data_IF_328297020197
#
_entry.id   IF_328297020197
#
_cell.length_a   1.000
_cell.length_b   1.000
_cell.length_c   1.000
_cell.angle_alpha   90.00
_cell.angle_beta   90.00
_cell.angle_gamma   90.00
#
_symmetry.space_group_name_H-M   'P 1'
#
loop_
_entity.id
_entity.type
_entity.pdbx_description
1 polymer ?
#
# COMPACT_ATOMS: atom_id res chain seq x y z
N UNK A 1 -3.72 -24.23 7.60
CA UNK A 1 -3.41 -23.85 8.98
C UNK A 1 -3.17 -22.56 8.94
N UNK A 2 -3.78 -21.60 10.10
CA UNK A 2 -3.24 -20.78 10.06
C UNK A 2 -1.64 -20.06 9.58
N UNK A 3 -1.47 -18.93 9.08
CA UNK A 3 -0.04 -18.25 8.96
C UNK A 3 0.45 -18.31 10.27
N UNK A 4 1.91 -19.00 10.58
CA UNK A 4 2.39 -18.53 12.18
C UNK A 4 2.60 -17.26 12.30
N UNK A 5 1.95 -16.91 13.17
CA UNK A 5 1.87 -15.83 13.36
C UNK A 5 3.04 -15.01 14.77
N UNK A 6 4.27 -14.45 14.37
CA UNK A 6 5.86 -14.45 14.89
C UNK A 6 5.79 -13.07 15.93
N UNK A 7 4.81 -11.98 15.38
CA UNK A 7 4.73 -10.80 16.32
C UNK A 7 3.26 -10.21 17.43
N UNK A 8 3.12 -9.89 18.02
CA UNK A 8 2.19 -9.49 18.61
C UNK A 8 1.44 -8.53 18.12
N UNK A 9 -0.15 -8.46 18.51
CA UNK A 9 -0.69 -7.26 18.32
C UNK A 9 0.06 -6.13 17.96
N UNK A 10 -0.10 -5.80 19.69
CA UNK A 10 0.93 -4.67 20.26
C UNK A 10 2.40 -4.57 19.15
N UNK A 11 3.07 -5.25 18.17
CA UNK A 11 4.09 -5.37 17.85
C UNK A 11 3.89 -4.73 16.51
N UNK A 12 2.86 -5.37 15.73
CA UNK A 12 2.31 -4.89 14.34
C UNK A 12 1.77 -3.52 14.65
N UNK A 13 1.17 -2.95 15.36
CA UNK A 13 0.35 -1.87 15.44
C UNK A 13 1.63 -0.72 15.95
N UNK A 14 2.69 -0.82 16.43
CA UNK A 14 4.01 -0.43 16.89
C UNK A 14 4.47 0.29 15.11
N UNK A 15 4.92 -1.09 14.48
CA UNK A 15 5.41 -1.18 12.86
C UNK A 15 4.40 -0.50 11.79
N UNK A 16 3.31 -0.40 12.17
CA UNK A 16 2.34 0.25 11.44
C UNK A 16 2.77 1.66 11.84
N UNK A 17 2.56 2.21 13.22
CA UNK A 17 2.73 3.46 13.75
C UNK A 17 3.77 4.18 12.77
N UNK A 18 4.79 3.40 13.24
CA UNK A 18 6.46 3.68 12.55
C UNK A 18 6.63 4.11 11.10
N UNK A 19 5.70 3.13 10.32
CA UNK A 19 5.58 3.55 8.92
C UNK A 19 4.62 4.39 7.99
N UNK A 20 3.79 4.86 9.06
CA UNK A 20 3.21 5.97 8.88
C UNK A 20 3.83 7.29 9.79
N UNK A 21 4.59 6.99 10.95
CA UNK A 21 5.26 8.23 10.98
C UNK A 21 6.66 8.37 9.22
N UNK A 22 6.77 8.02 9.22
CA UNK A 22 7.89 7.72 7.99
C UNK A 22 7.53 8.60 7.29
N UNK A 23 6.04 8.03 6.43
CA UNK A 23 5.14 8.38 5.35
C UNK A 23 5.25 9.91 5.14
N UNK A 24 4.71 9.87 6.35
CA UNK A 24 4.18 12.21 7.16
C UNK A 24 5.69 12.29 6.95
N UNK A 25 6.84 12.43 7.90
CA UNK A 25 7.67 13.21 8.16
C UNK A 25 8.90 13.12 6.89
N UNK A 26 9.04 11.93 6.85
CA UNK A 26 10.05 11.26 5.76
C UNK A 26 9.78 11.50 3.95
N UNK A 27 8.89 10.84 4.10
CA UNK A 27 8.21 10.55 2.47
C UNK A 27 8.81 10.04 1.65
N UNK A 28 8.84 9.48 0.43
CA UNK A 28 8.91 8.71 -0.46
C UNK A 28 9.26 9.48 -2.11
N UNK A 29 10.35 9.73 -2.40
CA UNK A 29 10.79 10.26 -3.76
C UNK A 29 10.31 9.69 -4.79
N UNK A 30 9.79 10.05 -6.39
CA UNK A 30 8.76 9.69 -6.99
C UNK A 30 9.59 10.34 -8.06
N UNK A 31 10.48 9.84 -8.47
CA UNK A 31 11.24 9.87 -9.94
C UNK A 31 10.96 10.17 -10.99
N UNK A 32 11.20 10.95 -12.18
CA UNK A 32 11.47 10.68 -13.38
C UNK A 32 9.73 10.27 -13.81
N UNK A 33 8.79 10.36 -13.05
CA UNK A 33 7.47 10.50 -13.22
C UNK A 33 6.30 11.52 -12.70
N UNK A 34 6.45 12.54 -13.77
CA UNK A 34 5.78 13.88 -13.10
C UNK A 34 4.02 13.59 -12.88
N UNK A 35 3.27 12.71 -13.84
CA UNK A 35 2.14 12.33 -13.77
C UNK A 35 1.95 11.76 -12.08
N UNK A 36 2.65 10.86 -11.45
CA UNK A 36 2.67 10.76 -10.33
C UNK A 36 2.59 11.74 -8.92
N UNK A 37 3.56 12.50 -9.57
CA UNK A 37 3.57 14.11 -8.51
C UNK A 37 2.15 14.19 -8.58
N UNK A 38 1.62 14.62 -9.74
CA UNK A 38 -0.07 15.06 -9.81
C UNK A 38 -1.07 14.44 -9.42
N UNK A 39 -0.75 12.91 -9.41
CA UNK A 39 -2.52 12.34 -8.56
C UNK A 39 -2.10 12.24 -7.18
N UNK A 40 -1.08 11.76 -6.83
CA UNK A 40 -0.57 11.93 -5.47
C UNK A 40 -0.68 13.03 -4.62
N UNK A 41 -1.00 14.39 -5.42
CA UNK A 41 -0.83 15.62 -4.99
C UNK A 41 -2.84 15.79 -4.62
N UNK A 42 -3.48 15.41 -6.08
CA UNK A 42 -5.06 15.33 -5.93
C UNK A 42 -5.39 14.23 -5.34
N UNK A 43 -5.05 13.52 -4.65
CA UNK A 43 -5.05 12.61 -3.66
C UNK A 43 -5.41 13.23 -2.27
N UNK A 44 -4.36 14.02 -1.98
CA UNK A 44 -3.83 14.69 -0.70
C UNK A 44 -2.68 14.66 -0.35
N UNK A 45 -1.69 14.20 -0.89
CA UNK A 45 -0.39 14.31 -0.60
C UNK A 45 0.25 15.39 -0.54
N UNK A 46 1.12 15.80 0.56
CA UNK A 46 1.77 16.68 0.52
C UNK A 46 3.17 16.73 -0.65
N UNK A 47 3.72 17.43 -1.57
CA UNK A 47 4.48 17.78 -2.58
C UNK A 47 5.35 18.33 -2.82
N UNK A 48 6.88 17.86 -2.15
CA UNK A 48 7.61 18.77 -2.48
C UNK A 48 8.91 18.80 -3.12
N UNK A 49 8.50 19.03 -4.80
CA UNK A 49 10.03 18.99 -5.80
C UNK A 49 9.30 17.54 -6.09
N UNK A 50 10.11 16.45 -5.89
CA UNK A 50 10.10 14.86 -6.32
C UNK A 50 9.63 13.93 -5.02
N UNK A 51 9.76 14.64 -4.08
CA UNK A 51 9.22 14.04 -2.59
C UNK A 51 7.49 14.18 -2.31
N UNK A 52 7.50 12.87 -1.99
CA UNK A 52 5.88 13.39 -1.39
C UNK A 52 5.78 12.53 0.14
N UNK A 53 5.10 13.42 0.66
CA UNK A 53 4.81 13.23 2.02
C UNK A 53 3.08 12.56 2.05
N UNK A 54 2.83 11.75 2.94
CA UNK A 54 1.57 10.96 3.25
C UNK A 54 0.59 11.29 4.28
N UNK A 55 -0.27 11.92 4.84
CA UNK A 55 -1.12 12.29 6.01
C UNK A 55 -0.95 10.97 6.42
N UNK A 56 -0.95 10.87 7.96
CA UNK A 56 -1.40 9.27 8.37
C UNK A 56 -2.37 8.66 8.13
N UNK A 57 -2.32 7.38 8.12
CA UNK A 57 -3.88 6.49 7.53
C UNK A 57 -3.93 6.55 5.80
N UNK A 58 -3.87 7.65 5.15
CA UNK A 58 -4.10 8.00 3.96
C UNK A 58 -3.91 6.59 2.96
N UNK A 59 -2.47 6.31 3.09
CA UNK A 59 -2.15 4.93 2.46
C UNK A 59 -2.95 3.60 2.35
N UNK A 60 -3.34 3.45 4.00
CA UNK A 60 -4.15 2.68 3.91
C UNK A 60 -5.71 2.94 4.06
N UNK A 61 -6.16 4.13 4.07
CA UNK A 61 -7.87 3.99 3.25
C UNK A 61 -8.08 4.10 1.90
N UNK A 62 -6.89 4.70 1.14
CA UNK A 62 -7.10 4.04 -0.29
C UNK A 62 -6.99 2.64 -0.58
N UNK A 63 -5.85 1.63 0.28
CA UNK A 63 -5.96 0.43 0.39
C UNK A 63 -7.35 -0.10 0.62
N UNK A 64 -7.94 0.07 1.65
CA UNK A 64 -9.09 -0.54 2.02
C UNK A 64 -10.44 -0.39 0.74
N UNK A 65 -10.24 1.10 0.79
CA UNK A 65 -11.19 1.46 -0.28
C UNK A 65 -11.35 0.79 -1.57
N UNK A 66 -10.56 0.37 -2.29
CA UNK A 66 -9.83 0.04 -3.24
C UNK A 66 -9.63 -1.44 -4.42
N UNK A 67 -8.55 -2.17 -3.16
CA UNK A 67 -7.85 -2.85 -3.32
C UNK A 67 -8.40 -4.25 -2.88
N UNK A 68 -8.67 -5.31 -3.89
CA UNK A 68 -9.21 -6.53 -3.19
C UNK A 68 -8.79 -7.20 -2.68
N UNK A 69 -9.38 -8.26 -1.86
CA UNK A 69 -8.71 -9.42 -0.79
C UNK A 69 -8.46 -9.75 -1.94
N UNK A 70 -8.96 -10.75 -2.43
CA UNK A 70 -8.62 -11.56 -3.68
C UNK A 70 -8.79 -11.43 -5.55
N UNK A 71 -8.22 -11.98 -6.15
CA UNK A 71 -8.74 -11.51 -7.88
C UNK A 71 -8.16 -12.88 -8.37
N UNK A 72 -8.54 -13.17 -9.42
CA UNK A 72 -7.99 -14.06 -10.53
C UNK A 72 -6.73 -13.54 -11.46
N UNK A 73 -5.40 -14.15 -11.26
CA UNK A 73 -4.48 -13.88 -12.72
C UNK A 73 -4.66 -15.16 -13.33
N UNK A 74 -5.32 -14.39 -14.87
CA UNK A 74 -5.60 -15.25 -15.93
C UNK A 74 -4.60 -15.36 -16.47
N UNK A 75 -4.26 -17.00 -17.09
CA UNK A 75 -3.74 -17.30 -17.76
C UNK A 75 -4.15 -16.95 -19.09
N UNK A 76 -3.04 -18.06 -20.74
CA UNK A 76 -3.34 -17.87 -21.89
C UNK A 76 -4.47 -18.86 -21.90
N UNK A 77 -4.10 -19.91 -20.94
CA UNK A 77 -4.52 -21.50 -20.85
C UNK A 77 -5.98 -21.19 -19.73
N UNK A 78 -7.76 -20.87 -19.63
CA UNK A 78 -8.06 -20.75 -18.86
C UNK A 78 -8.21 -21.64 -17.85
N UNK A 79 -7.69 -22.87 -17.86
CA UNK A 79 -7.60 -23.88 -16.65
C UNK A 79 -6.23 -23.79 -16.06
N UNK A 80 -5.81 -22.49 -16.27
CA UNK A 80 -4.06 -22.34 -16.04
C UNK A 80 -4.33 -21.07 -14.94
N UNK A 81 -5.71 -20.58 -14.72
CA UNK A 81 -6.07 -19.21 -13.98
C UNK A 81 -5.33 -19.46 -12.35
N UNK A 82 -4.90 -18.75 -12.31
CA UNK A 82 -4.42 -19.02 -10.66
C UNK A 82 -5.19 -17.82 -9.54
N UNK A 83 -5.49 -18.31 -8.84
CA UNK A 83 -6.47 -16.73 -7.56
C UNK A 83 -5.03 -16.38 -6.29
N UNK A 84 -5.57 -15.59 -6.52
CA UNK A 84 -4.07 -14.74 -5.89
C UNK A 84 -5.15 -14.50 -4.54
N UNK A 85 -4.54 -14.24 -3.58
CA UNK A 85 -4.92 -13.86 -2.12
C UNK A 85 -6.11 -15.13 -1.35
N UNK A 86 -6.18 -14.74 0.29
CA UNK A 86 -6.83 -15.63 0.70
C UNK A 86 -5.54 -16.60 1.32
N UNK A 87 -6.43 -18.09 0.56
CA UNK A 87 -5.50 -19.42 1.69
C UNK A 87 -4.91 -19.86 0.43
N UNK A 88 -4.97 -19.49 -1.12
CA UNK A 88 -4.84 -19.71 -1.92
C UNK A 88 -2.99 -20.57 -2.33
#
# INVERSE_FOLDING_TARGET
MAPFEVLSTEGLETIEHAADTILEEIGIDFRDYPSALTLLADAGADVDGERVRFPRGMCRQVVQASAPSTYTQHGRNPACNVRGGGDA
#
